data_IF_844794638068
#
_entry.id   IF_844794638068
#
_cell.length_a   1.000
_cell.length_b   1.000
_cell.length_c   1.000
_cell.angle_alpha   90.00
_cell.angle_beta   90.00
_cell.angle_gamma   90.00
#
_symmetry.space_group_name_H-M   'P 1'
#
loop_
_entity.id
_entity.type
_entity.pdbx_description
1 polymer ?
#
# COMPACT_ATOMS: atom_id res chain seq x y z
N UNK A 1 2.87 -25.08 -18.59
CA UNK A 1 1.81 -23.77 -18.87
C UNK A 1 0.63 -24.03 -18.02
N UNK A 2 0.73 -23.63 -16.61
CA UNK A 2 -0.58 -23.13 -15.65
C UNK A 2 -0.13 -23.56 -14.24
N UNK A 3 1.05 -22.49 -13.87
CA UNK A 3 1.49 -22.06 -12.42
C UNK A 3 1.37 -20.11 -12.74
N UNK A 4 1.34 -20.14 -13.60
CA UNK A 4 1.40 -18.46 -13.34
C UNK A 4 -0.22 -17.86 -12.88
N UNK A 5 -1.60 -18.78 -13.19
CA UNK A 5 -3.10 -17.74 -12.74
C UNK A 5 -3.61 -18.41 -11.49
N UNK A 6 -2.35 -19.06 -10.58
CA UNK A 6 -3.11 -19.37 -9.52
C UNK A 6 -2.32 -18.36 -8.46
N UNK A 7 -1.26 -18.16 -9.21
CA UNK A 7 -0.37 -16.58 -8.32
C UNK A 7 -0.97 -15.46 -8.34
N UNK A 8 -2.07 -15.20 -9.70
CA UNK A 8 -2.24 -13.67 -9.42
C UNK A 8 -3.63 -13.91 -8.99
N UNK A 9 -4.24 -14.91 -8.59
CA UNK A 9 -5.86 -14.92 -8.04
C UNK A 9 -5.42 -14.89 -6.15
N UNK A 10 -4.55 -15.48 -6.26
CA UNK A 10 -4.27 -15.26 -4.59
C UNK A 10 -3.43 -14.25 -4.02
N UNK A 11 -2.31 -13.25 -4.52
CA UNK A 11 -2.66 -12.00 -4.72
C UNK A 11 -3.50 -10.76 -4.35
N UNK A 12 -4.76 -11.01 -5.11
CA UNK A 12 -5.81 -10.38 -4.80
C UNK A 12 -6.76 -10.43 -4.00
N UNK A 13 -6.93 -11.54 -3.26
CA UNK A 13 -7.92 -11.90 -2.03
C UNK A 13 -6.79 -11.15 -0.91
N UNK A 14 -5.51 -11.35 -0.63
CA UNK A 14 -4.76 -10.47 0.17
C UNK A 14 -4.55 -9.20 0.12
N UNK A 15 -4.70 -8.87 -1.02
CA UNK A 15 -4.54 -7.57 -1.86
C UNK A 15 -6.02 -6.64 -1.50
N UNK A 16 -6.81 -6.65 -1.04
CA UNK A 16 -8.79 -6.77 -1.41
C UNK A 16 -8.66 -6.60 0.94
N UNK A 17 -7.94 -7.79 1.22
CA UNK A 17 -8.18 -7.84 2.54
C UNK A 17 -7.55 -7.05 3.52
N UNK A 18 -6.02 -6.18 2.42
CA UNK A 18 -4.98 -5.44 3.40
C UNK A 18 -5.69 -4.13 3.38
N UNK A 19 -6.49 -3.83 2.22
CA UNK A 19 -7.20 -2.64 1.60
C UNK A 19 -7.96 -2.26 2.48
N UNK A 20 -9.16 -2.95 3.04
CA UNK A 20 -9.92 -3.01 4.08
C UNK A 20 -9.29 -2.89 5.15
N UNK A 21 -8.40 -3.38 5.67
CA UNK A 21 -7.36 -3.37 7.01
C UNK A 21 -7.19 -1.45 6.99
N UNK A 22 -6.70 -1.42 5.63
CA UNK A 22 -5.84 -0.22 5.40
C UNK A 22 -7.02 1.17 6.03
N UNK A 23 -8.41 1.12 4.99
CA UNK A 23 -9.40 1.78 4.88
C UNK A 23 -9.82 1.97 6.23
N UNK A 24 -10.50 0.82 7.05
CA UNK A 24 -11.05 1.02 8.61
C UNK A 24 -10.08 1.68 9.93
N UNK A 25 -8.87 1.34 9.41
CA UNK A 25 -7.85 2.11 10.36
C UNK A 25 -7.83 3.56 10.37
N UNK A 26 -8.18 3.90 8.73
CA UNK A 26 -8.69 5.48 8.49
C UNK A 26 -9.37 5.70 8.89
N UNK A 27 -10.89 5.66 8.89
CA UNK A 27 -11.93 5.84 9.37
C UNK A 27 -12.04 5.60 10.89
N UNK A 28 -11.50 5.31 11.62
CA UNK A 28 -11.23 4.92 13.24
C UNK A 28 -10.60 5.47 13.47
N UNK A 29 -9.37 6.40 12.72
CA UNK A 29 -8.41 7.78 13.09
C UNK A 29 -7.40 6.94 13.89
N UNK A 30 -6.88 5.85 13.65
CA UNK A 30 -5.77 5.20 14.19
C UNK A 30 -4.80 6.02 13.57
N UNK A 31 -3.96 6.55 14.38
CA UNK A 31 -2.35 7.14 14.18
C UNK A 31 -1.87 6.21 13.35
N UNK A 32 -1.38 5.95 12.13
CA UNK A 32 -0.32 5.15 11.12
C UNK A 32 1.24 4.78 11.98
N UNK A 33 1.53 3.74 12.65
CA UNK A 33 2.13 3.99 13.72
C UNK A 33 3.36 2.66 12.88
N UNK A 34 3.26 2.37 11.76
CA UNK A 34 4.20 1.32 10.72
C UNK A 34 3.61 0.15 11.08
N UNK A 35 3.20 -0.45 11.87
CA UNK A 35 2.47 -1.51 12.19
C UNK A 35 1.13 -2.37 11.67
N UNK A 36 1.06 -3.08 11.16
CA UNK A 36 0.03 -4.00 10.27
C UNK A 36 -1.24 -3.79 11.77
N UNK A 37 -2.29 -3.31 11.53
CA UNK A 37 -3.36 -3.31 12.19
C UNK A 37 -4.32 -4.28 11.84
N UNK A 38 -4.86 -5.13 12.63
CA UNK A 38 -5.94 -6.35 11.93
C UNK A 38 -7.09 -6.06 12.59
N UNK A 39 -7.96 -6.17 11.35
CA UNK A 39 -9.38 -6.35 12.15
C UNK A 39 -9.94 -7.72 12.00
N UNK A 40 -11.28 -7.82 12.51
CA UNK A 40 -11.78 -8.66 13.23
C UNK A 40 -12.76 -9.11 11.54
N UNK A 41 -12.60 -10.33 11.23
CA UNK A 41 -14.12 -10.59 10.30
C UNK A 41 -15.28 -10.00 10.08
N UNK A 42 -15.93 -9.94 11.57
CA UNK A 42 -16.72 -9.22 11.73
C UNK A 42 -16.53 -7.85 11.18
N UNK A 43 -16.13 -6.63 11.72
CA UNK A 43 -15.62 -5.20 11.30
C UNK A 43 -15.60 -5.66 9.70
N UNK A 44 -14.49 -6.59 8.59
CA UNK A 44 -14.74 -6.86 7.13
C UNK A 44 -16.14 -6.77 6.67
N UNK A 45 -16.90 -7.37 7.62
CA UNK A 45 -18.24 -8.27 6.84
C UNK A 45 -19.09 -6.74 7.27
N UNK A 46 -18.70 -5.86 7.92
CA UNK A 46 -19.80 -4.60 8.12
C UNK A 46 -19.43 -3.19 6.80
N UNK A 47 -18.03 -3.54 6.08
CA UNK A 47 -17.58 -2.71 5.08
C UNK A 47 -17.66 -3.23 3.62
N UNK A 48 -18.73 -2.94 2.63
CA UNK A 48 -18.84 -2.98 1.48
C UNK A 48 -18.25 -2.10 0.83
N UNK A 49 -17.36 -2.26 -0.35
CA UNK A 49 -17.80 -1.42 -1.74
C UNK A 49 -18.74 -1.69 -2.55
N UNK A 50 -18.61 0.26 -2.83
CA UNK A 50 -20.13 -0.21 -3.78
C UNK A 50 -19.66 -0.23 -5.20
N UNK A 51 -20.38 -1.26 -5.58
CA UNK A 51 -20.42 -1.66 -6.65
C UNK A 51 -19.30 -3.15 -7.05
N UNK A 52 -18.57 -3.29 -5.56
CA UNK A 52 -17.96 -4.77 -5.53
C UNK A 52 -16.31 -4.19 -6.36
N UNK A 53 -16.12 -3.15 -5.92
CA UNK A 53 -14.92 -2.68 -7.02
C UNK A 53 -14.83 -2.95 -8.24
N UNK A 54 -15.93 -3.10 -9.20
CA UNK A 54 -16.10 -2.97 -10.40
C UNK A 54 -15.32 -1.61 -11.28
N UNK A 55 -15.14 -0.60 -10.46
CA UNK A 55 -14.77 0.71 -10.95
C UNK A 55 -12.89 0.89 -10.06
N UNK A 56 -12.46 -0.22 -9.13
CA UNK A 56 -11.47 0.01 -9.04
C UNK A 56 -10.18 -0.95 -10.65
N UNK A 57 -9.64 0.58 -11.29
CA UNK A 57 -8.94 0.09 -12.35
C UNK A 57 -7.59 0.01 -11.78
N UNK A 58 -6.93 -1.15 -12.47
CA UNK A 58 -5.40 -1.15 -11.83
C UNK A 58 -5.19 -0.66 -12.81
N UNK A 59 -4.59 0.24 -11.93
CA UNK A 59 -3.28 1.96 -12.17
C UNK A 59 -2.41 1.34 -12.58
N UNK A 60 -2.07 1.75 -14.24
CA UNK A 60 -0.74 1.67 -15.19
C UNK A 60 0.09 2.57 -14.47
N UNK A 61 -0.01 3.26 -13.50
CA UNK A 61 0.85 4.43 -13.57
C UNK A 61 0.38 4.96 -11.89
N UNK A 62 1.35 5.39 -10.85
CA UNK A 62 0.92 5.84 -9.71
C UNK A 62 1.96 6.94 -9.61
N UNK A 63 0.98 8.43 -9.23
CA UNK A 63 1.79 9.73 -9.75
C UNK A 63 1.63 9.91 -7.59
N UNK A 64 3.07 10.07 -7.38
CA UNK A 64 3.65 11.26 -5.83
C UNK A 64 3.98 12.13 -5.89
N UNK A 65 3.99 12.66 -4.88
CA UNK A 65 4.03 13.82 -4.55
C UNK A 65 5.18 13.85 -3.55
N UNK A 66 6.23 14.26 -3.31
CA UNK A 66 7.26 13.73 -2.44
C UNK A 66 8.25 15.71 -2.13
N UNK A 67 8.70 15.73 -1.20
CA UNK A 67 9.40 16.99 -1.09
C UNK A 67 11.15 15.98 -0.62
N UNK A 68 12.02 16.55 -1.57
CA UNK A 68 13.31 16.21 -1.64
C UNK A 68 14.13 16.91 -0.64
N UNK A 69 15.04 16.18 -0.41
CA UNK A 69 16.28 16.62 0.67
C UNK A 69 16.42 18.13 0.44
N UNK A 70 16.45 19.12 -0.41
CA UNK A 70 16.72 20.38 -0.51
C UNK A 70 14.98 21.22 -0.18
N UNK A 71 14.49 20.50 0.48
CA UNK A 71 12.73 21.16 0.90
C UNK A 71 12.50 21.70 -0.53
N UNK A 72 12.74 21.12 -1.72
CA UNK A 72 12.27 21.42 -3.03
C UNK A 72 10.53 20.17 -3.25
N UNK A 73 9.26 20.64 -3.38
CA UNK A 73 8.43 19.88 -3.56
C UNK A 73 8.37 19.89 -5.25
N UNK A 74 8.24 17.48 -5.41
CA UNK A 74 8.47 17.20 -6.79
C UNK A 74 7.46 16.33 -6.66
N UNK A 75 7.31 15.79 -8.13
CA UNK A 75 6.12 15.10 -8.35
C UNK A 75 6.94 14.08 -9.43
N UNK A 76 6.59 12.88 -8.88
CA UNK A 76 6.71 11.69 -10.23
C UNK A 76 5.61 10.60 -10.55
N UNK A 77 6.13 9.87 -11.46
CA UNK A 77 5.20 9.46 -11.79
C UNK A 77 6.06 7.45 -11.85
N UNK A 78 5.16 6.45 -11.42
CA UNK A 78 5.58 5.36 -10.88
C UNK A 78 4.95 4.21 -11.88
N UNK A 79 5.78 3.32 -12.27
CA UNK A 79 4.96 2.34 -13.20
C UNK A 79 5.53 0.87 -12.43
N UNK A 80 4.30 0.23 -12.11
CA UNK A 80 4.24 -1.24 -11.46
C UNK A 80 4.67 -1.89 -12.29
N UNK A 81 5.67 -2.93 -11.75
CA UNK A 81 5.99 -4.20 -12.38
C UNK A 81 7.57 -3.86 -12.76
N UNK A 82 8.14 -2.80 -13.54
CA UNK A 82 9.55 -2.42 -13.38
C UNK A 82 10.80 -2.29 -12.57
N UNK A 83 10.23 -3.04 -11.71
CA UNK A 83 11.32 -2.90 -10.39
C UNK A 83 11.38 -1.19 -9.82
N UNK A 84 10.28 -0.70 -10.16
CA UNK A 84 10.14 0.31 -9.37
C UNK A 84 10.25 0.70 -7.87
N UNK A 85 11.07 0.75 -7.56
CA UNK A 85 11.84 1.20 -6.28
C UNK A 85 11.63 2.58 -5.48
N UNK A 86 11.06 2.87 -3.96
CA UNK A 86 11.02 4.31 -3.59
C UNK A 86 11.92 4.46 -2.65
N UNK A 87 12.45 4.89 -2.36
CA UNK A 87 12.96 5.77 -0.54
C UNK A 87 12.57 6.33 0.07
N UNK A 88 12.40 6.09 1.25
CA UNK A 88 11.53 7.15 2.15
C UNK A 88 12.53 6.99 3.25
N UNK A 89 12.29 8.37 4.24
CA UNK A 89 12.68 8.73 5.53
C UNK A 89 11.95 7.43 6.36
N UNK A 90 12.90 6.36 6.67
CA UNK A 90 12.34 5.84 8.17
C UNK A 90 11.48 6.55 9.55
N UNK A 91 10.63 6.17 9.29
CA UNK A 91 10.18 6.37 10.77
C UNK A 91 10.58 5.67 11.98
N UNK A 92 11.08 4.67 12.11
CA UNK A 92 12.33 4.04 13.35
C UNK A 92 12.98 5.16 14.13
N UNK A 93 13.09 4.76 15.46
CA UNK A 93 13.66 6.00 16.47
C UNK A 93 14.21 4.76 17.43
N UNK A 94 14.78 3.95 16.45
CA UNK A 94 15.79 2.73 17.02
C UNK A 94 17.17 3.02 17.00
N UNK A 95 18.08 3.39 18.12
CA UNK A 95 19.59 2.80 17.58
C UNK A 95 19.74 1.88 16.35
N UNK A 96 20.71 1.78 15.55
CA UNK A 96 21.52 1.55 14.87
C UNK A 96 20.60 1.58 13.94
N UNK A 97 19.42 1.77 13.57
CA UNK A 97 18.62 1.69 12.33
C UNK A 97 18.80 2.15 11.20
N UNK A 98 18.54 1.42 9.93
CA UNK A 98 19.03 2.21 8.86
C UNK A 98 17.60 3.06 8.73
N UNK A 99 18.52 4.46 8.04
CA UNK A 99 17.70 5.79 8.37
C UNK A 99 16.67 5.71 7.21
N UNK A 100 16.62 4.71 6.18
CA UNK A 100 15.79 5.07 5.12
C UNK A 100 15.01 3.53 4.86
N UNK A 101 13.79 3.56 4.63
CA UNK A 101 12.81 2.40 4.08
C UNK A 101 12.77 2.58 2.73
N UNK A 102 12.72 0.91 2.35
CA UNK A 102 12.90 0.66 0.25
C UNK A 102 11.17 -0.02 0.31
N UNK A 103 11.04 0.60 -0.58
CA UNK A 103 9.43 -0.02 -1.17
C UNK A 103 9.24 -0.20 -3.06
N UNK A 104 9.21 -1.74 -3.05
CA UNK A 104 8.91 -1.61 -4.33
C UNK A 104 7.28 -1.70 -4.55
N UNK A 105 7.37 -0.66 -5.69
CA UNK A 105 5.69 -0.68 -6.38
C UNK A 105 5.64 -2.21 -7.18
N UNK A 106 4.42 -3.31 -6.95
CA UNK A 106 4.33 -3.98 -7.49
C UNK A 106 3.45 -4.13 -8.61
#
# INVERSE_FOLDING_TARGET
>A
MCSAFYSCLSLQDDFISKLKDHLLAWLYQHKFNGDKQWFSHIQHSHSHFIDNLNYVIESKTFQVNYTSYDICHHQDFMQPGNGCTIMMLSREDRPQVHPFWYVQVL
#
